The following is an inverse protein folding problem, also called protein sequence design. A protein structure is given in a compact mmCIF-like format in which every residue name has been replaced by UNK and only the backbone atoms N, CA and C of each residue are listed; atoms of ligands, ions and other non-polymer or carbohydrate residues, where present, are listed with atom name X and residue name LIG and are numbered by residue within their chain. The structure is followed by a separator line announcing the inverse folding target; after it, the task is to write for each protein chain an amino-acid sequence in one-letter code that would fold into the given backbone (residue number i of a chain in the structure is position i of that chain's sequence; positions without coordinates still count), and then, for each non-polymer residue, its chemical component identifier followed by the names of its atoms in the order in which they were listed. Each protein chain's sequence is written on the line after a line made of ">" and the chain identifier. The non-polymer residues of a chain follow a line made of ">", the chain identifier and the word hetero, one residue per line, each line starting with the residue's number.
data_IF_447878162620
#
_entry.id   IF_447878162620
#
_cell.length_a   1.000
_cell.length_b   1.000
_cell.length_c   1.000
_cell.angle_alpha   90.00
_cell.angle_beta   90.00
_cell.angle_gamma   90.00
#
_symmetry.space_group_name_H-M   'P 1'
#
loop_
_entity.id
_entity.type
_entity.pdbx_description
1 polymer ?
#
# COMPACT_ATOMS: atom_id res chain seq x y z
N UNK A 1 -10.80 -2.45 14.90
CA UNK A 1 -9.73 -2.84 14.04
C UNK A 1 -8.31 -3.34 14.75
N UNK A 2 -7.52 -2.62 15.08
CA UNK A 2 -6.20 -2.80 15.76
C UNK A 2 -6.18 -4.53 16.83
N UNK A 3 -6.98 -3.91 17.62
CA UNK A 3 -7.50 -5.49 18.53
C UNK A 3 -7.69 -6.84 17.88
N UNK A 4 -8.64 -6.39 17.00
CA UNK A 4 -8.78 -7.34 15.70
C UNK A 4 -7.99 -8.07 14.75
N UNK A 5 -6.96 -7.17 14.52
CA UNK A 5 -5.29 -7.72 13.89
C UNK A 5 -4.89 -8.35 14.49
N UNK A 6 -4.89 -8.04 15.83
CA UNK A 6 -3.54 -8.62 16.68
C UNK A 6 -4.83 -9.92 17.54
N UNK A 7 -5.59 -10.15 17.31
CA UNK A 7 -6.30 -11.28 17.90
C UNK A 7 -6.75 -12.47 16.47
N UNK A 8 -6.64 -11.63 15.30
CA UNK A 8 -6.57 -12.75 13.91
C UNK A 8 -5.58 -13.72 13.72
N UNK A 9 -4.38 -13.50 14.80
CA UNK A 9 -3.38 -14.51 14.24
C UNK A 9 -2.59 -14.64 13.09
N UNK A 10 -2.86 -13.43 12.53
CA UNK A 10 -1.78 -12.50 10.83
C UNK A 10 -2.60 -13.64 9.58
N UNK A 11 -4.57 -13.50 10.32
CA UNK A 11 -4.92 -14.12 9.09
C UNK A 11 -6.06 -12.68 8.10
N UNK A 12 -5.43 -11.28 8.86
CA UNK A 12 -6.12 -10.16 8.24
C UNK A 12 -4.93 -9.64 7.84
N UNK A 13 -4.78 -9.49 6.26
CA UNK A 13 -3.88 -8.72 5.78
C UNK A 13 -4.86 -7.32 5.39
N UNK A 14 -3.91 -6.29 5.82
CA UNK A 14 -4.59 -4.95 5.50
C UNK A 14 -3.97 -4.41 4.14
N UNK A 15 -4.62 -3.67 3.65
CA UNK A 15 -4.14 -2.73 2.26
C UNK A 15 -3.70 -1.45 2.30
N UNK A 16 -3.38 -0.61 1.91
CA UNK A 16 -2.97 0.58 1.89
C UNK A 16 -2.36 0.86 0.66
N UNK A 17 -3.57 2.09 -0.33
CA UNK A 17 -3.12 2.67 -1.05
C UNK A 17 -2.19 3.60 -1.65
N UNK A 18 -1.94 4.54 -0.41
CA UNK A 18 -0.70 5.54 -0.49
C UNK A 18 -0.01 5.17 0.92
N UNK A 19 0.64 3.90 0.73
CA UNK A 19 1.26 4.00 2.38
C UNK A 19 2.75 4.94 2.91
N UNK A 20 2.89 6.07 1.63
CA UNK A 20 3.76 7.13 2.00
C UNK A 20 2.82 7.86 2.82
N UNK A 21 2.07 8.03 3.14
CA UNK A 21 1.06 8.95 3.96
C UNK A 21 1.08 8.31 5.08
N UNK A 22 1.12 7.32 5.82
CA UNK A 22 1.58 6.65 7.11
C UNK A 22 3.13 6.86 7.29
N UNK A 23 4.12 6.46 5.95
CA UNK A 23 5.61 6.08 6.48
C UNK A 23 5.87 8.02 6.23
N UNK A 24 5.71 8.62 6.17
CA UNK A 24 6.27 10.16 5.75
C UNK A 24 5.45 11.03 6.51
N UNK A 25 4.56 10.84 7.52
CA UNK A 25 3.78 11.60 8.12
C UNK A 25 4.48 12.55 9.17
N UNK A 26 5.84 11.84 9.68
CA UNK A 26 6.67 12.83 10.44
C UNK A 26 6.67 14.31 10.19
N UNK A 27 6.31 14.94 9.67
CA UNK A 27 5.97 15.99 9.17
C UNK A 27 4.93 17.17 9.23
N UNK A 28 3.78 16.64 9.49
CA UNK A 28 2.67 17.08 9.12
C UNK A 28 1.70 17.45 10.22
N UNK A 29 1.58 18.46 11.03
CA UNK A 29 0.52 18.76 11.96
C UNK A 29 -0.67 18.40 11.73
N UNK A 30 -1.22 17.28 12.51
CA UNK A 30 -2.61 16.90 12.22
C UNK A 30 -2.50 15.48 12.40
N UNK A 31 -4.12 14.63 12.17
CA UNK A 31 -5.00 13.64 13.14
C UNK A 31 -3.95 12.33 12.13
N UNK A 32 -3.06 12.55 11.49
CA UNK A 32 -1.97 11.64 10.70
C UNK A 32 -1.13 11.05 11.56
N UNK A 33 -0.54 11.57 12.73
CA UNK A 33 0.58 11.18 13.32
C UNK A 33 0.46 10.31 14.26
N UNK A 34 -1.45 9.91 14.99
CA UNK A 34 -1.72 8.55 15.50
C UNK A 34 -1.86 7.40 15.22
N UNK A 35 -2.09 7.38 13.53
CA UNK A 35 -2.11 6.17 12.55
C UNK A 35 -0.42 5.47 12.43
N UNK A 36 0.18 6.85 12.16
CA UNK A 36 1.63 6.57 11.86
C UNK A 36 2.91 5.97 12.89
N UNK A 37 2.62 6.12 14.33
CA UNK A 37 2.86 6.41 15.35
C UNK A 37 2.44 4.80 15.68
N UNK A 38 1.41 4.93 15.80
CA UNK A 38 0.60 2.67 15.98
C UNK A 38 1.61 1.74 14.67
N UNK A 39 1.01 2.46 13.68
CA UNK A 39 1.47 1.01 12.54
C UNK A 39 3.06 0.96 12.54
N UNK A 40 4.19 1.83 12.31
CA UNK A 40 5.23 1.81 12.14
C UNK A 40 6.02 0.59 13.43
N UNK A 41 5.48 0.42 14.30
CA UNK A 41 6.19 -0.47 15.49
C UNK A 41 5.75 -1.97 15.06
N UNK A 42 4.16 -2.26 14.59
CA UNK A 42 3.85 -3.60 14.23
C UNK A 42 4.18 -3.64 13.23
N UNK A 43 4.32 -3.16 12.19
CA UNK A 43 5.02 -3.25 11.43
C UNK A 43 6.73 -3.50 11.21
N UNK A 44 6.97 -2.69 12.27
CA UNK A 44 8.53 -3.41 12.87
C UNK A 44 8.44 -4.16 13.10
N UNK A 45 7.68 -4.92 13.85
CA UNK A 45 7.61 -6.61 14.80
C UNK A 45 7.21 -7.83 14.23
N UNK A 46 6.84 -6.76 12.66
CA UNK A 46 6.16 -8.41 12.01
C UNK A 46 4.70 -8.81 12.10
N UNK A 47 3.96 -8.25 13.25
CA UNK A 47 2.87 -8.22 13.68
C UNK A 47 1.77 -8.15 12.95
N UNK A 48 1.58 -7.19 11.87
CA UNK A 48 0.90 -6.45 11.15
C UNK A 48 1.91 -7.35 9.70
N UNK A 49 0.46 -8.05 8.51
CA UNK A 49 0.61 -8.38 7.71
C UNK A 49 0.09 -7.03 7.03
N UNK A 50 0.97 -6.46 5.87
CA UNK A 50 0.27 -5.45 4.40
C UNK A 50 0.20 -5.34 3.39
N UNK A 51 -0.06 -4.98 2.29
CA UNK A 51 0.34 -4.45 1.01
C UNK A 51 0.22 -2.98 1.37
N UNK A 52 1.02 -2.51 0.93
CA UNK A 52 1.41 -1.07 0.35
C UNK A 52 1.66 -0.74 -0.84
N UNK A 53 0.71 -0.22 -1.62
CA UNK A 53 0.78 0.57 -2.90
C UNK A 53 1.46 2.08 -2.62
N UNK A 54 2.54 2.23 -4.11
CA UNK A 54 3.33 3.46 -3.43
C UNK A 54 3.82 3.62 -5.01
N UNK A 55 4.02 4.88 -5.18
CA UNK A 55 4.75 5.19 -6.59
C UNK A 55 6.44 5.73 -6.67
N UNK A 56 7.37 4.94 -7.92
CA UNK A 56 8.19 4.57 -7.67
C UNK A 56 9.58 5.79 -6.69
N UNK A 57 8.68 6.98 -7.24
CA UNK A 57 9.34 8.05 -6.95
C UNK A 57 8.84 8.52 -5.25
N UNK A 58 8.08 8.32 -4.91
CA UNK A 58 7.34 8.28 -3.09
C UNK A 58 8.30 7.19 -2.16
N UNK A 59 8.67 5.89 -3.18
CA UNK A 59 9.17 4.98 -2.25
C UNK A 59 10.81 5.68 -2.20
N UNK A 60 11.37 6.26 -3.29
CA UNK A 60 13.02 6.88 -2.59
C UNK A 60 12.94 8.14 -1.64
N UNK A 61 11.65 8.84 -2.22
CA UNK A 61 11.48 10.24 -0.94
C UNK A 61 10.97 9.75 0.30
N UNK A 62 10.24 8.62 0.64
CA UNK A 62 9.92 8.65 2.21
C UNK A 62 10.63 6.76 2.62
N UNK A 63 10.36 5.86 2.20
CA UNK A 63 10.52 4.59 2.39
C UNK A 63 11.98 4.28 2.77
N UNK A 64 12.59 4.36 1.23
CA UNK A 64 14.16 4.12 0.81
C UNK A 64 15.18 4.70 2.23
N UNK A 65 14.74 5.86 2.81
CA UNK A 65 15.36 6.77 3.49
C UNK A 65 15.20 6.32 5.27
N UNK A 66 14.25 5.08 4.93
CA UNK A 66 13.64 4.77 6.72
C UNK A 66 14.34 3.11 6.52
N UNK A 67 15.94 2.64 7.24
CA UNK A 67 16.48 1.34 6.78
C UNK A 67 15.13 0.35 7.72
N UNK A 68 15.24 0.84 8.90
CA UNK A 68 13.74 -0.14 9.40
C UNK A 68 12.64 -0.75 8.64
N UNK A 69 11.65 0.22 8.39
CA UNK A 69 10.52 0.30 7.22
C UNK A 69 11.12 -0.61 5.88
N UNK A 70 12.62 -0.23 5.49
CA UNK A 70 13.07 -0.50 4.23
C UNK A 70 13.48 -2.58 4.14
N UNK A 71 13.51 -2.96 5.21
CA UNK A 71 13.94 -4.04 5.81
C UNK A 71 12.62 -5.35 5.48
N UNK A 72 11.73 -4.63 6.19
CA UNK A 72 10.47 -5.04 7.08
C UNK A 72 9.45 -5.30 5.06
N UNK A 73 9.32 -4.36 4.41
CA UNK A 73 8.70 -4.44 3.15
C UNK A 73 9.37 -5.20 2.05
N UNK A 74 9.26 -6.17 1.28
CA UNK A 74 9.29 -7.33 0.01
C UNK A 74 8.88 -5.91 -1.04
N UNK A 75 9.68 -5.77 -1.70
CA UNK A 75 9.65 -4.68 -2.84
C UNK A 75 9.41 -5.85 -4.27
N UNK A 76 8.23 -4.91 -4.45
CA UNK A 76 7.21 -5.85 -5.62
C UNK A 76 7.16 -4.62 -6.58
N UNK A 77 7.87 -4.88 -7.78
CA UNK A 77 8.07 -3.60 -8.93
C UNK A 77 6.79 -4.16 -9.81
N UNK A 78 5.78 -3.08 -10.29
CA UNK A 78 4.73 -3.49 -10.93
C UNK A 78 5.38 -2.35 -12.11
N UNK A 79 5.40 -2.96 -13.23
CA UNK A 79 5.77 -3.04 -14.38
C UNK A 79 4.12 -2.22 -15.23
N UNK A 80 4.10 -0.90 -16.06
CA UNK A 80 3.08 -0.76 -17.18
C UNK A 80 2.85 -1.99 -17.90
N UNK A 81 1.82 -2.37 -18.12
CA UNK A 81 1.11 -3.47 -19.09
C UNK A 81 1.83 -2.96 -20.88
N UNK A 82 2.21 -4.49 -21.10
CA UNK A 82 2.20 -4.05 -22.72
C UNK A 82 1.22 -4.02 -23.40
N UNK A 83 1.76 -3.44 -24.69
CA UNK A 83 0.26 -2.92 -25.48
C UNK A 83 -0.67 -4.17 -26.10
N UNK A 84 -0.11 -5.43 -25.70
CA UNK A 84 -0.55 -6.20 -26.07
C UNK A 84 -1.92 -6.85 -24.75
N UNK A 85 -0.88 -6.54 -23.45
CA UNK A 85 -2.17 -6.98 -22.22
C UNK A 85 -2.75 -5.86 -22.12
N UNK A 86 -2.42 -4.37 -22.64
CA UNK A 86 -3.52 -3.58 -22.30
C UNK A 86 -4.86 -3.66 -23.43
N UNK A 87 -4.71 -4.46 -24.28
CA UNK A 87 -5.59 -4.47 -25.08
C UNK A 87 -6.38 -5.56 -24.82
N UNK A 88 -5.53 -6.54 -24.04
CA UNK A 88 -6.81 -7.42 -23.33
C UNK A 88 -7.44 -7.01 -22.12
N UNK A 89 -6.57 -6.16 -21.22
CA UNK A 89 -7.58 -5.53 -20.23
C UNK A 89 -8.76 -5.13 -20.97
N UNK A 90 -8.48 -4.20 -21.62
CA UNK A 90 -9.74 -3.25 -22.20
C UNK A 90 -10.79 -4.44 -23.00
N UNK A 91 -10.76 -5.09 -23.57
CA UNK A 91 -11.55 -6.16 -24.10
C UNK A 91 -12.64 -6.83 -23.21
N UNK A 92 -11.45 -7.13 -22.11
CA UNK A 92 -12.27 -7.53 -20.55
C UNK A 92 -13.11 -6.58 -19.74
N UNK A 93 -12.84 -5.07 -19.96
CA UNK A 93 -13.81 -4.71 -19.36
C UNK A 93 -14.68 -3.74 -20.47
N UNK A 94 -14.79 -3.90 -21.57
CA UNK A 94 -15.65 -3.57 -22.80
C UNK A 94 -17.14 -3.90 -22.32
N UNK A 95 -17.33 -5.03 -21.95
CA UNK A 95 -18.86 -5.29 -21.13
C UNK A 95 -19.16 -3.72 -20.38
N UNK A 96 -18.45 -4.02 -19.07
CA UNK A 96 -18.49 -2.46 -18.08
C UNK A 96 -19.10 -1.34 -19.14
N UNK A 97 -17.75 -0.81 -20.16
CA UNK A 97 -18.31 0.58 -20.64
C UNK A 97 -19.66 0.37 -21.49
N UNK A 98 -19.91 -0.37 -22.16
CA UNK A 98 -21.32 -0.41 -23.05
C UNK A 98 -22.27 -0.48 -22.34
N UNK A 99 -22.47 -0.90 -21.05
CA UNK A 99 -23.70 -0.78 -20.11
C UNK A 99 -23.67 0.92 -19.76
N UNK A 100 -22.61 1.78 -19.68
CA UNK A 100 -22.66 3.01 -19.35
C UNK A 100 -23.52 3.54 -20.47
N UNK A 101 -23.49 3.29 -21.61
CA UNK A 101 -23.73 3.94 -22.65
C UNK A 101 -25.11 3.77 -23.12
N UNK A 102 -25.93 2.59 -22.95
CA UNK A 102 -27.59 2.12 -22.93
C UNK A 102 -27.78 2.85 -21.61
#
# INVERSE_FOLDING_TARGET
>A
MLKEINSSNGKIILFIDEIQTIVGAGACEGDTMDVSNLLKPMLGRGELKCIGAITLTEYRKHMEKDPTLERRFQKVFCNQPSIEDTISILRGLRKRYELLIQ
#
